data_IF_797269100264
#
_entry.id   IF_797269100264
#
_cell.length_a   1.000
_cell.length_b   1.000
_cell.length_c   1.000
_cell.angle_alpha   90.00
_cell.angle_beta   90.00
_cell.angle_gamma   90.00
#
_symmetry.space_group_name_H-M   'P 1'
#
loop_
_entity.id
_entity.type
_entity.pdbx_description
1 polymer ?
#
# COMPACT_ATOMS: atom_id res chain seq x y z
N UNK A 1 8.06 -11.48 -4.43
CA UNK A 1 7.79 -10.02 -4.49
C UNK A 1 5.35 -10.20 -4.23
N UNK A 2 6.33 -9.17 -2.77
CA UNK A 2 4.64 -9.25 -1.70
C UNK A 2 4.36 -7.73 -2.44
N UNK A 3 3.31 -7.48 -2.65
CA UNK A 3 2.61 -5.74 -3.00
C UNK A 3 2.08 -5.64 -1.95
N UNK A 4 1.68 -4.47 -1.22
CA UNK A 4 0.76 -4.04 -0.05
C UNK A 4 0.00 -2.28 -0.41
N UNK A 5 -0.72 -2.65 -0.45
CA UNK A 5 -1.81 -1.19 -1.00
C UNK A 5 -2.16 -1.17 0.41
N UNK A 6 -1.98 -0.03 1.47
CA UNK A 6 -2.14 0.34 2.08
C UNK A 6 -3.21 1.68 1.77
N UNK A 7 -4.78 1.76 2.57
CA UNK A 7 -5.81 3.01 2.05
C UNK A 7 -5.91 3.49 3.10
N UNK A 8 -5.48 4.60 3.01
CA UNK A 8 -6.46 5.77 4.52
C UNK A 8 -7.36 6.07 3.93
N UNK A 9 -8.55 6.00 4.47
CA UNK A 9 -9.60 6.01 4.34
C UNK A 9 -9.60 7.40 4.80
N UNK A 10 -10.46 8.32 4.72
CA UNK A 10 -11.08 9.97 4.96
C UNK A 10 -11.53 10.17 5.96
N UNK A 11 -11.46 11.64 6.43
CA UNK A 11 -11.97 12.18 7.38
C UNK A 11 -13.59 11.56 7.67
N UNK A 12 -14.24 10.72 8.03
CA UNK A 12 -15.63 10.87 8.67
C UNK A 12 -16.79 11.09 6.90
N UNK A 13 -16.94 9.80 6.12
CA UNK A 13 -18.11 9.06 5.60
C UNK A 13 -17.75 8.14 5.02
N UNK A 14 -19.18 6.94 5.37
CA UNK A 14 -19.18 5.57 5.65
C UNK A 14 -19.29 5.17 3.98
N UNK A 15 -18.07 4.73 3.18
CA UNK A 15 -17.91 3.88 2.15
C UNK A 15 -18.86 2.41 1.90
N UNK A 16 -19.66 2.63 0.90
CA UNK A 16 -20.03 0.96 0.70
C UNK A 16 -19.39 0.63 -0.57
N UNK A 17 -18.62 -0.40 -0.12
CA UNK A 17 -17.74 -1.04 -1.24
C UNK A 17 -18.95 -2.35 -2.27
N UNK A 18 -19.29 -1.91 -3.60
CA UNK A 18 -19.33 -2.58 -4.15
C UNK A 18 -18.97 -4.07 -4.80
N UNK A 19 -19.77 -4.94 -4.16
CA UNK A 19 -19.11 -6.33 -3.98
C UNK A 19 -19.82 -7.10 -5.28
N UNK A 20 -19.00 -7.18 -6.33
CA UNK A 20 -19.18 -8.02 -7.46
C UNK A 20 -18.35 -8.65 -7.77
N UNK A 21 -17.70 -9.75 -7.03
CA UNK A 21 -16.78 -11.08 -7.16
C UNK A 21 -17.59 -12.18 -8.40
N UNK A 22 -16.85 -11.47 -9.46
CA UNK A 22 -17.09 -12.40 -10.27
C UNK A 22 -16.20 -13.60 -10.80
N UNK A 23 -16.65 -14.52 -10.78
CA UNK A 23 -16.17 -16.16 -10.98
C UNK A 23 -15.34 -16.35 -12.13
N UNK A 24 -14.02 -17.13 -12.17
CA UNK A 24 -13.76 -17.07 -13.41
C UNK A 24 -12.49 -16.44 -14.59
N UNK A 25 -10.74 -17.34 -14.06
CA UNK A 25 -9.86 -17.31 -15.13
C UNK A 25 -8.72 -18.18 -14.31
N UNK A 26 -8.40 -19.33 -14.36
CA UNK A 26 -7.19 -20.12 -13.59
C UNK A 26 -5.58 -19.83 -15.28
N UNK A 27 -5.20 -18.58 -14.22
CA UNK A 27 -3.96 -18.70 -14.94
C UNK A 27 -2.68 -18.69 -14.23
N UNK A 28 -1.96 -19.16 -14.03
CA UNK A 28 -1.02 -20.41 -13.44
C UNK A 28 0.74 -18.96 -14.32
N UNK A 29 0.68 -18.01 -13.61
CA UNK A 29 2.09 -17.97 -13.67
C UNK A 29 2.69 -17.22 -12.54
N UNK A 30 3.67 -18.18 -11.94
CA UNK A 30 4.68 -18.00 -10.78
C UNK A 30 5.41 -16.55 -10.29
N UNK A 31 4.48 -15.31 -10.78
CA UNK A 31 4.91 -13.99 -10.64
C UNK A 31 4.23 -13.12 -10.75
N UNK A 32 2.67 -12.95 -10.18
CA UNK A 32 1.72 -12.21 -10.06
C UNK A 32 1.73 -10.94 -9.46
N UNK A 33 2.92 -10.42 -9.29
CA UNK A 33 2.97 -9.06 -8.26
C UNK A 33 2.79 -8.00 -8.83
N UNK A 34 3.27 -7.69 -10.59
CA UNK A 34 2.81 -7.13 -11.22
C UNK A 34 1.56 -6.74 -11.27
N UNK A 35 0.54 -7.68 -11.94
CA UNK A 35 -0.44 -7.70 -12.51
C UNK A 35 -1.34 -7.44 -11.24
N UNK A 36 -1.24 -8.52 -10.38
CA UNK A 36 -2.44 -8.03 -9.24
C UNK A 36 -2.77 -6.47 -8.93
N UNK A 37 -1.59 -5.44 -9.13
CA UNK A 37 -1.58 -4.31 -8.63
C UNK A 37 -2.31 -3.44 -10.07
N UNK A 38 -1.97 -3.73 -10.25
CA UNK A 38 -2.36 -3.34 -12.58
C UNK A 38 -3.74 -3.37 -12.03
N UNK A 39 -4.43 -4.40 -11.95
CA UNK A 39 -5.67 -5.47 -12.00
C UNK A 39 -6.43 -4.60 -10.73
N UNK A 40 -5.85 -3.99 -9.17
CA UNK A 40 -6.59 -3.16 -8.72
C UNK A 40 -6.41 -2.16 -8.81
N UNK A 41 -5.23 -0.94 -9.15
CA UNK A 41 -5.43 0.24 -9.41
C UNK A 41 -6.33 1.06 -10.55
N UNK A 42 -6.48 -0.24 -11.60
CA UNK A 42 -7.53 -0.35 -12.84
C UNK A 42 -8.79 -0.02 -12.60
N UNK A 43 -9.09 -0.47 -11.29
CA UNK A 43 -10.72 -0.44 -10.93
C UNK A 43 -11.30 0.78 -9.72
N UNK A 44 -10.19 1.41 -9.89
CA UNK A 44 -10.12 2.68 -8.68
C UNK A 44 -10.40 3.53 -9.76
N UNK A 45 -11.87 4.37 -9.70
CA UNK A 45 -11.91 5.90 -9.80
C UNK A 45 -10.47 6.67 -9.78
N UNK A 46 -10.31 7.66 -10.92
CA UNK A 46 -9.38 9.13 -10.43
C UNK A 46 -10.08 9.22 -9.23
N UNK A 47 -11.13 9.54 -9.04
CA UNK A 47 -11.23 10.91 -8.33
C UNK A 47 -11.71 9.47 -6.64
N UNK A 48 -10.86 8.56 -6.89
CA UNK A 48 -10.61 7.95 -5.40
C UNK A 48 -10.75 8.62 -3.80
N UNK A 49 -11.83 8.37 -3.38
CA UNK A 49 -11.92 9.50 -2.13
C UNK A 49 -10.91 8.95 -0.75
N UNK A 50 -9.86 8.48 -1.15
CA UNK A 50 -8.75 7.64 0.12
C UNK A 50 -7.36 8.12 -0.40
N UNK A 51 -6.52 7.98 0.56
CA UNK A 51 -5.43 8.36 0.50
C UNK A 51 -4.72 6.78 0.25
N UNK A 52 -3.82 6.71 -0.54
CA UNK A 52 -2.96 5.44 -1.35
C UNK A 52 -1.69 5.28 -1.43
N UNK A 53 -0.91 4.54 0.15
CA UNK A 53 0.35 4.36 0.13
C UNK A 53 0.69 2.75 -0.07
N UNK A 54 1.43 2.71 -1.54
CA UNK A 54 1.89 1.58 -1.79
C UNK A 54 3.44 1.59 -1.69
N UNK A 55 3.05 -0.08 -1.24
CA UNK A 55 4.91 -0.33 -0.13
C UNK A 55 5.44 -1.43 -1.38
N UNK A 56 6.38 -1.35 -1.92
CA UNK A 56 6.85 -2.66 -2.51
C UNK A 56 7.98 -3.05 -2.20
N UNK A 57 8.41 -4.30 -2.51
CA UNK A 57 9.82 -5.01 -2.24
C UNK A 57 10.17 -4.79 -3.75
N UNK A 58 10.51 -3.13 -4.13
CA UNK A 58 11.60 -2.70 -5.02
C UNK A 58 12.63 -1.91 -5.16
N UNK A 59 13.91 -2.06 -5.32
CA UNK A 59 14.72 -1.48 -5.30
C UNK A 59 14.72 0.14 -5.34
N UNK A 60 15.42 0.69 -4.90
CA UNK A 60 15.19 2.46 -5.27
C UNK A 60 15.35 2.91 -6.42
N UNK A 61 16.05 2.27 -7.26
CA UNK A 61 16.53 2.27 -8.76
C UNK A 61 15.19 2.28 -9.73
N UNK A 62 14.30 1.15 -9.91
CA UNK A 62 13.33 0.92 -10.23
C UNK A 62 12.38 1.45 -9.50
N UNK A 63 12.09 1.90 -8.53
CA UNK A 63 10.98 2.83 -8.01
C UNK A 63 10.05 4.00 -8.53
N UNK A 64 10.62 4.70 -9.58
CA UNK A 64 10.86 6.09 -10.46
C UNK A 64 9.81 5.30 -11.52
N UNK A 65 10.56 4.05 -12.09
CA UNK A 65 9.54 3.92 -13.28
C UNK A 65 8.73 2.47 -13.37
N UNK A 66 8.63 2.05 -11.63
CA UNK A 66 7.12 1.33 -11.25
C UNK A 66 5.88 2.48 -11.07
N UNK A 67 6.31 3.50 -10.88
CA UNK A 67 5.34 4.35 -10.78
C UNK A 67 4.79 5.01 -11.91
N UNK A 68 5.97 5.71 -12.96
CA UNK A 68 5.64 5.87 -13.98
C UNK A 68 4.92 4.67 -14.69
N UNK A 69 5.30 3.48 -14.87
CA UNK A 69 4.37 2.31 -15.43
C UNK A 69 2.82 2.27 -14.56
N UNK A 70 2.60 2.36 -13.80
CA UNK A 70 1.74 2.49 -12.93
C UNK A 70 0.50 3.52 -13.14
N UNK A 71 1.09 4.59 -13.11
CA UNK A 71 0.33 6.20 -13.49
C UNK A 71 -0.03 5.91 -14.86
N UNK A 72 0.72 5.42 -16.08
CA UNK A 72 0.64 5.14 -17.38
C UNK A 72 -0.51 4.32 -17.33
N UNK A 73 -0.50 2.81 -16.74
CA UNK A 73 -1.37 1.98 -16.73
C UNK A 73 -3.20 2.13 -16.09
N UNK A 74 -2.88 2.75 -14.99
CA UNK A 74 -4.13 2.68 -14.45
C UNK A 74 -4.80 4.56 -14.41
N UNK A 75 -4.16 5.05 -15.23
CA UNK A 75 -4.45 6.78 -15.14
C UNK A 75 -4.58 7.21 -14.09
N UNK A 76 -3.82 6.52 -12.55
CA UNK A 76 -3.81 7.51 -11.76
C UNK A 76 -2.82 8.28 -11.66
N UNK A 77 -2.80 9.33 -10.45
CA UNK A 77 -1.47 9.69 -10.09
C UNK A 77 -0.37 9.08 -9.10
N UNK A 78 0.55 8.10 -9.49
CA UNK A 78 1.28 7.35 -9.09
C UNK A 78 2.54 7.86 -8.99
N UNK A 79 3.12 8.51 -8.09
CA UNK A 79 4.49 9.10 -7.57
C UNK A 79 5.16 8.63 -6.45
N UNK A 80 6.59 8.64 -6.23
CA UNK A 80 7.16 8.44 -5.17
C UNK A 80 6.36 9.19 -3.92
N UNK A 81 6.87 8.17 -2.71
CA UNK A 81 6.37 9.52 -1.35
C UNK A 81 7.49 9.80 -1.01
N UNK A 82 7.44 11.56 -0.74
CA UNK A 82 8.69 12.63 0.05
C UNK A 82 8.04 12.27 1.24
N UNK A 83 9.31 12.70 1.78
CA UNK A 83 9.24 12.96 3.55
C UNK A 83 8.57 14.11 3.99
N UNK A 84 7.78 13.87 4.94
CA UNK A 84 7.43 15.20 5.69
C UNK A 84 5.79 15.06 4.72
N UNK A 85 5.60 14.48 4.05
CA UNK A 85 4.59 14.90 3.14
C UNK A 85 3.15 13.67 4.33
N UNK A 86 2.11 14.31 4.12
CA UNK A 86 0.77 13.64 4.53
C UNK A 86 0.19 12.76 3.54
N UNK A 87 -0.76 11.43 3.91
CA UNK A 87 -1.10 11.15 2.45
C UNK A 87 -2.17 11.86 2.05
N UNK A 88 -2.84 11.55 0.64
CA UNK A 88 -3.69 12.42 0.66
C UNK A 88 -4.22 11.44 -0.48
N UNK A 89 -6.07 12.17 -0.71
CA UNK A 89 -6.45 11.69 -1.92
C UNK A 89 -6.50 12.29 -3.14
N UNK A 90 -6.67 11.44 -3.98
CA UNK A 90 -6.64 11.57 -5.43
C UNK A 90 -5.00 10.95 -5.94
N UNK A 91 -4.23 10.31 -5.65
CA UNK A 91 -3.24 10.00 -5.72
C UNK A 91 -2.57 8.13 -4.85
N UNK A 92 -1.66 7.80 -5.68
CA UNK A 92 -0.59 6.65 -5.07
C UNK A 92 0.35 7.11 -4.72
N UNK A 93 1.29 7.20 -3.43
CA UNK A 93 2.29 7.45 -2.85
C UNK A 93 3.12 5.84 -2.97
N UNK A 94 3.99 5.64 -4.17
CA UNK A 94 4.72 4.70 -4.05
C UNK A 94 6.07 4.84 -2.70
N UNK A 95 6.10 3.60 -2.22
CA UNK A 95 7.53 3.97 -1.31
C UNK A 95 8.95 3.53 -2.28
N UNK A 96 9.60 5.04 -2.09
CA UNK A 96 10.87 5.04 -3.10
C UNK A 96 11.98 5.00 -2.77
N UNK A 97 12.35 4.45 -1.35
CA UNK A 97 13.95 4.37 -1.48
C UNK A 97 14.28 3.08 -0.67
N UNK A 98 15.34 2.55 -0.78
CA UNK A 98 15.85 1.72 0.44
C UNK A 98 16.08 1.89 1.89
N UNK A 99 14.55 2.53 2.36
CA UNK A 99 14.37 2.38 3.88
C UNK A 99 13.02 2.26 3.89
N UNK A 100 12.48 1.94 5.17
CA UNK A 100 11.19 1.95 5.38
C UNK A 100 10.69 3.06 5.73
N UNK A 101 9.13 2.99 4.68
CA UNK A 101 8.32 4.37 4.89
C UNK A 101 7.62 3.75 5.84
N UNK A 102 7.50 4.80 7.14
CA UNK A 102 6.18 4.46 7.74
C UNK A 102 5.42 5.75 8.35
N UNK A 103 3.90 6.02 8.73
CA UNK A 103 3.52 6.97 9.22
C UNK A 103 3.80 7.63 10.67
N UNK A 104 3.99 8.47 10.84
CA UNK A 104 4.08 9.17 11.73
C UNK A 104 3.10 9.96 12.33
N UNK A 105 3.22 10.00 14.08
CA UNK A 105 2.02 10.43 15.02
C UNK A 105 1.55 11.86 14.44
N UNK A 106 2.23 12.66 13.87
CA UNK A 106 1.64 13.79 13.33
C UNK A 106 1.08 13.91 11.57
N UNK A 107 0.74 12.42 11.37
CA UNK A 107 -0.03 12.07 10.17
C UNK A 107 0.70 11.96 8.54
N UNK A 108 1.89 12.46 9.03
CA UNK A 108 2.68 12.65 7.77
C UNK A 108 3.77 11.05 7.71
N UNK A 109 4.26 11.10 6.25
CA UNK A 109 5.38 9.83 6.24
C UNK A 109 6.66 10.56 6.44
N UNK A 110 7.59 9.20 6.75
CA UNK A 110 8.70 9.30 7.03
C UNK A 110 9.59 7.80 6.53
N UNK A 111 10.92 7.81 6.09
CA UNK A 111 11.94 6.84 5.66
C UNK A 111 12.39 7.10 7.03
N UNK A 112 13.07 5.47 7.86
CA UNK A 112 13.50 5.61 8.55
C UNK A 112 14.67 3.63 8.23
N UNK A 113 15.90 3.96 8.46
CA UNK A 113 16.43 2.41 7.94
C UNK A 113 16.10 1.60 9.44
N UNK A 114 15.47 2.02 10.60
CA UNK A 114 15.19 1.15 11.64
C UNK A 114 13.63 0.65 10.93
N UNK A 115 13.59 -0.69 11.91
CA UNK A 115 14.44 -1.96 12.21
C UNK A 115 15.17 -1.94 11.20
N UNK A 116 17.12 -2.15 11.80
CA UNK A 116 17.83 -2.53 11.19
C UNK A 116 17.71 -3.93 10.15
N UNK A 117 17.30 -4.87 11.31
CA UNK A 117 17.09 -6.44 11.45
C UNK A 117 16.03 -6.81 10.45
N UNK A 118 15.52 -5.74 9.75
CA UNK A 118 14.23 -6.54 8.42
C UNK A 118 15.44 -6.59 7.37
N UNK A 119 14.67 -7.96 7.03
CA UNK A 119 15.24 -8.22 5.26
C UNK A 119 14.46 -7.84 4.05
N UNK A 120 13.49 -7.04 4.57
CA UNK A 120 12.79 -6.66 3.08
C UNK A 120 12.74 -4.92 3.45
N UNK A 121 13.41 -4.41 2.53
CA UNK A 121 13.26 -2.71 2.36
C UNK A 121 13.39 -2.31 1.16
N UNK A 122 11.60 -1.10 1.37
CA UNK A 122 10.91 -0.95 2.30
C UNK A 122 10.01 -2.05 3.26
N UNK A 123 9.79 -2.26 3.65
CA UNK A 123 9.20 -3.41 4.93
C UNK A 123 7.58 -3.06 5.26
N UNK A 124 6.66 -3.97 4.81
CA UNK A 124 4.90 -4.27 4.76
C UNK A 124 4.67 -3.94 6.44
N UNK A 125 5.65 -5.09 6.91
CA UNK A 125 5.46 -5.12 8.71
C UNK A 125 5.11 -4.02 9.02
N UNK A 126 6.59 -3.24 9.16
CA UNK A 126 7.03 -1.72 9.24
C UNK A 126 6.14 -0.83 9.55
N UNK A 127 5.69 -0.46 7.81
CA UNK A 127 4.40 0.38 7.33
C UNK A 127 3.05 0.22 8.12
N UNK A 128 2.57 -1.09 8.43
CA UNK A 128 1.47 -1.19 8.65
C UNK A 128 1.31 -1.41 10.30
N UNK A 129 2.73 -1.54 11.21
CA UNK A 129 3.05 -1.38 12.61
C UNK A 129 2.90 0.44 12.67
N UNK A 130 2.95 0.71 11.80
CA UNK A 130 2.84 2.52 12.16
C UNK A 130 1.96 3.23 11.56
N UNK A 131 0.98 2.70 10.74
CA UNK A 131 -0.70 2.81 10.67
C UNK A 131 -1.34 2.11 11.73
N UNK A 132 -1.06 1.39 12.53
CA UNK A 132 -1.88 0.95 13.17
C UNK A 132 -1.61 1.31 14.80
N UNK A 133 -0.26 2.25 14.82
CA UNK A 133 0.11 2.83 16.03
C UNK A 133 -0.32 4.19 15.68
N UNK A 134 -0.63 5.16 14.57
CA UNK A 134 -0.42 6.03 14.76
C UNK A 134 -1.89 6.64 13.86
N UNK A 135 -2.45 5.95 13.05
CA UNK A 135 -3.15 6.41 12.30
C UNK A 135 -5.07 6.07 13.17
N UNK A 136 -5.73 7.39 13.41
CA UNK A 136 -6.84 7.15 14.12
C UNK A 136 -8.13 7.40 13.32
N UNK A 137 -8.36 7.53 12.14
CA UNK A 137 -9.01 7.51 10.96
C UNK A 137 -9.68 5.94 10.81
N UNK A 138 -10.56 5.89 9.53
CA UNK A 138 -10.85 4.52 9.37
C UNK A 138 -9.27 4.14 8.02
N UNK A 139 -8.91 2.77 8.05
CA UNK A 139 -8.03 2.20 6.67
C UNK A 139 -8.28 1.23 6.88
N UNK A 140 -7.76 0.56 5.93
CA UNK A 140 -7.56 -0.74 4.94
C UNK A 140 -6.01 -1.23 4.73
N UNK A 141 -5.97 -1.86 5.27
CA UNK A 141 -4.83 -2.87 5.03
C UNK A 141 -5.06 -3.60 3.86
N UNK A 142 -4.33 -3.74 2.65
CA UNK A 142 -4.38 -4.59 1.81
C UNK A 142 -3.01 -5.44 1.17
N UNK A 143 -3.21 -6.97 1.89
CA UNK A 143 -1.76 -7.62 1.36
C UNK A 143 -2.02 -8.39 0.24
N UNK A 144 -1.51 -8.04 -0.75
CA UNK A 144 -1.61 -8.82 -2.20
C UNK A 144 -0.55 -10.08 -2.10
N UNK A 145 -0.55 -11.22 -3.11
CA UNK A 145 0.07 -11.76 -3.07
C UNK A 145 1.65 -11.68 -3.25
N UNK A 146 2.41 -12.66 -2.36
CA UNK A 146 4.20 -12.62 -2.68
C UNK A 146 4.58 -13.41 -1.64
N UNK A 147 5.57 -13.54 -2.48
CA UNK A 147 6.84 -14.69 -1.68
C UNK A 147 7.17 -14.44 -0.25
N UNK A 148 6.95 -14.79 0.94
CA UNK A 148 7.46 -14.28 1.57
C UNK A 148 6.29 -14.14 3.18
N UNK A 149 7.08 -13.61 4.42
CA UNK A 149 5.96 -13.19 5.69
C UNK A 149 6.10 -12.12 5.80
N UNK A 150 6.63 -11.21 4.80
CA UNK A 150 6.14 -9.74 5.32
C UNK A 150 5.03 -8.82 5.08
N UNK A 151 4.16 -7.97 5.77
CA UNK A 151 3.04 -7.76 6.07
C UNK A 151 1.90 -8.55 6.97
N UNK A 152 2.32 -10.00 6.84
CA UNK A 152 1.44 -10.64 7.75
C UNK A 152 1.20 -10.40 9.24
N UNK A 153 2.40 -10.04 10.02
CA UNK A 153 2.68 -9.11 11.17
C UNK A 153 1.72 -8.33 11.21
N UNK A 154 2.03 -7.04 10.71
CA UNK A 154 1.79 -5.77 10.25
C UNK A 154 -0.05 -6.18 9.97
N UNK A 155 -0.27 -6.67 9.04
CA UNK A 155 -1.74 -7.02 9.00
C UNK A 155 -2.97 -7.23 10.28
N UNK A 156 -2.00 -8.65 10.20
CA UNK A 156 -3.09 -9.09 11.50
C UNK A 156 -3.17 -7.33 13.13
N UNK A 157 -1.82 -6.88 12.88
CA UNK A 157 -2.05 -5.65 14.19
C UNK A 157 -3.08 -4.62 13.73
N UNK A 158 -3.06 -4.59 12.47
CA UNK A 158 -4.28 -3.78 11.79
C UNK A 158 -5.48 -4.20 12.17
N UNK A 159 -5.90 -5.56 12.12
CA UNK A 159 -6.96 -6.39 11.91
C UNK A 159 -7.58 -6.21 13.55
N UNK A 160 -5.94 -6.45 14.52
CA UNK A 160 -6.91 -6.57 16.23
C UNK A 160 -6.92 -4.59 16.44
N UNK A 161 -6.25 -3.75 15.88
CA UNK A 161 -6.60 -2.42 16.43
C UNK A 161 -8.36 -2.10 15.63
N UNK A 162 -8.93 -2.67 15.01
CA UNK A 162 -9.88 -2.61 14.16
C UNK A 162 -10.31 -2.14 13.08
N UNK A 163 -8.91 -2.44 12.00
CA UNK A 163 -8.78 -1.74 10.96
C UNK A 163 -9.47 -2.69 9.93
N UNK A 164 -10.09 -2.99 8.93
CA UNK A 164 -10.52 -3.68 8.26
C UNK A 164 -9.23 -4.03 7.43
N UNK A 165 -9.27 -5.43 6.84
CA UNK A 165 -8.03 -5.76 6.32
C UNK A 165 -8.10 -7.22 5.17
N UNK A 166 -7.82 -6.97 3.69
CA UNK A 166 -7.83 -7.46 2.71
C UNK A 166 -6.58 -8.43 2.55
N UNK A 167 -6.68 -9.41 2.37
CA UNK A 167 -5.66 -10.73 1.99
C UNK A 167 -5.86 -11.85 1.03
#
# INVERSE_FOLDING_TARGET
>A
MVSVTAMCARPRRRLEWPCSVTDGSPSESSAGGPVAREVLLNELSKDFPAAIVLVQHVNQVFAAGIAQWLSSSSGLLVRLACEGEPPQSGGVLLAGTNHHIRLLKNGTLAYTAEPVNEIHRPSIDVFFESVASYWSNDAVGVLLTGMGRDGAQGLKLMRQRGFLTIA
#
